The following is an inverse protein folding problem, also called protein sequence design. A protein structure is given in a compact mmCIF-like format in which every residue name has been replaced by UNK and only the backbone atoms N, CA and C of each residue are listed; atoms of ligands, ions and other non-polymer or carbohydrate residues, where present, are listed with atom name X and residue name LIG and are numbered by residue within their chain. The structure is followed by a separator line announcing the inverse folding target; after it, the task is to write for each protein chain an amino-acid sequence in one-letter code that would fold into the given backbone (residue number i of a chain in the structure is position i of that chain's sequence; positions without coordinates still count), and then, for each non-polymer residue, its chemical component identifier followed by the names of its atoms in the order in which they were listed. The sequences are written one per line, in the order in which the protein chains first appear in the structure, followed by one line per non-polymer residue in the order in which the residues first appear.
data_IF_657802668105
#
_entry.id   IF_657802668105
#
_cell.length_a   1.000
_cell.length_b   1.000
_cell.length_c   1.000
_cell.angle_alpha   90.00
_cell.angle_beta   90.00
_cell.angle_gamma   90.00
#
_symmetry.space_group_name_H-M   'P 1'
#
loop_
_entity.id
_entity.type
_entity.pdbx_description
1 polymer ?
#
# COMPACT_ATOMS: atom_id res chain seq x y z
N UNK A 1 16.67 -33.40 -23.07
CA UNK A 1 16.87 -32.35 -23.00
C UNK A 1 15.48 -31.51 -22.97
N UNK A 2 14.52 -30.89 -22.19
CA UNK A 2 13.97 -30.21 -21.94
C UNK A 2 12.40 -30.97 -21.12
N UNK A 3 12.85 -29.88 -19.48
CA UNK A 3 12.36 -30.26 -18.03
C UNK A 3 11.23 -28.96 -18.61
N UNK A 4 9.75 -29.45 -18.91
CA UNK A 4 9.01 -28.52 -18.65
C UNK A 4 8.49 -28.42 -17.43
N UNK A 5 8.97 -26.98 -16.15
CA UNK A 5 8.33 -26.79 -15.03
C UNK A 5 6.93 -26.68 -15.08
N UNK A 6 5.74 -27.31 -14.51
CA UNK A 6 4.36 -26.79 -14.55
C UNK A 6 4.21 -25.60 -13.38
N UNK A 7 4.49 -24.84 -13.99
CA UNK A 7 3.35 -23.58 -12.72
C UNK A 7 2.02 -23.85 -12.44
N UNK A 8 1.92 -24.43 -10.98
CA UNK A 8 0.91 -24.51 -10.53
C UNK A 8 0.26 -23.64 -10.11
N UNK A 9 -0.95 -22.95 -10.88
CA UNK A 9 -2.04 -22.15 -10.26
C UNK A 9 -2.47 -22.12 -8.83
N UNK A 10 -1.69 -21.49 -7.94
CA UNK A 10 -2.25 -21.27 -6.89
C UNK A 10 -3.33 -20.14 -6.47
N UNK A 11 -4.50 -20.60 -5.85
CA UNK A 11 -5.40 -20.01 -6.30
C UNK A 11 -4.98 -19.00 -5.20
N UNK A 12 -5.32 -17.57 -4.82
CA UNK A 12 -4.75 -16.21 -4.24
C UNK A 12 -5.29 -16.74 -3.19
N UNK A 13 -4.96 -16.31 -1.46
CA UNK A 13 -5.24 -16.73 -0.66
C UNK A 13 -5.81 -15.21 -0.23
N UNK A 14 -7.07 -15.29 0.30
CA UNK A 14 -7.69 -13.66 0.62
C UNK A 14 -7.36 -13.54 2.16
N UNK A 15 -6.54 -11.96 2.37
CA UNK A 15 -6.45 -11.45 3.52
C UNK A 15 -7.79 -10.42 4.16
N UNK A 16 -7.66 -10.87 5.64
CA UNK A 16 -8.39 -9.98 6.32
C UNK A 16 -7.48 -8.49 7.10
N UNK A 17 -7.82 -7.15 7.49
CA UNK A 17 -7.29 -6.22 8.43
C UNK A 17 -8.22 -5.35 8.41
N UNK A 18 -8.35 -4.66 9.39
CA UNK A 18 -8.67 -3.05 9.82
C UNK A 18 -7.96 -2.33 9.17
N UNK A 19 -8.47 -1.23 8.68
CA UNK A 19 -8.11 -0.11 8.03
C UNK A 19 -7.42 0.74 9.48
N UNK A 20 -6.20 1.26 9.40
CA UNK A 20 -6.12 1.54 10.06
C UNK A 20 -6.04 3.66 9.94
N UNK A 21 -5.35 3.73 8.44
CA UNK A 21 -4.66 5.12 7.67
C UNK A 21 -5.10 4.80 6.63
N UNK A 22 -5.70 6.32 5.58
CA UNK A 22 -5.64 6.42 4.75
C UNK A 22 -4.61 7.15 4.08
N UNK A 23 -3.53 7.08 3.17
CA UNK A 23 -2.24 7.81 2.88
C UNK A 23 -2.13 8.70 1.43
N UNK A 24 -3.48 8.00 0.86
CA UNK A 24 -3.74 8.85 -0.34
C UNK A 24 -4.76 8.10 -1.10
N UNK A 25 -5.37 8.99 -2.59
CA UNK A 25 -6.81 7.90 -2.61
C UNK A 25 -6.44 6.38 -3.35
N UNK A 26 -5.07 6.18 -3.73
CA UNK A 26 -4.84 5.00 -4.03
C UNK A 26 -3.93 3.61 -2.71
N UNK A 27 -3.63 4.49 -1.54
CA UNK A 27 -3.16 3.93 -0.85
C UNK A 27 -3.51 3.78 0.95
N UNK A 28 -3.55 2.36 1.44
CA UNK A 28 -4.00 2.24 2.83
C UNK A 28 -3.22 1.20 3.78
N UNK A 29 -3.44 1.52 5.14
CA UNK A 29 -2.48 0.78 5.73
C UNK A 29 -3.43 -0.24 6.67
N UNK A 30 -3.50 -1.27 6.55
CA UNK A 30 -3.94 -2.02 7.35
C UNK A 30 -3.37 -2.92 8.56
N UNK A 31 -3.88 -3.04 9.74
CA UNK A 31 -3.66 -3.73 11.16
C UNK A 31 -4.08 -4.65 11.20
N UNK A 32 -3.23 -5.48 11.61
CA UNK A 32 -3.88 -7.00 11.68
C UNK A 32 -4.33 -7.15 13.42
N UNK A 33 -4.56 -8.10 13.95
CA UNK A 33 -5.23 -8.32 15.20
C UNK A 33 -4.19 -7.65 16.70
N UNK A 34 -4.62 -7.19 17.37
CA UNK A 34 -3.49 -7.06 18.62
C UNK A 34 -3.33 -8.52 18.76
N UNK A 35 -1.83 -9.31 19.27
CA UNK A 35 -1.63 -10.06 19.35
C UNK A 35 -0.19 -9.83 20.58
N UNK A 36 -0.46 -9.57 21.70
CA UNK A 36 0.49 -9.37 22.97
C UNK A 36 1.89 -8.73 22.45
N UNK A 37 1.74 -7.08 21.47
CA UNK A 37 2.79 -6.57 21.27
C UNK A 37 1.74 -5.36 20.35
N UNK A 38 2.60 -4.21 19.50
CA UNK A 38 2.30 -3.84 18.58
C UNK A 38 1.82 -4.47 17.42
N UNK A 39 0.16 -3.73 17.23
CA UNK A 39 -0.31 -4.85 16.07
C UNK A 39 0.54 -4.71 14.65
N UNK A 40 1.13 -5.87 14.01
CA UNK A 40 1.12 -5.41 12.48
C UNK A 40 0.38 -5.02 11.48
N UNK A 41 1.43 -3.65 10.59
CA UNK A 41 0.52 -3.48 9.80
C UNK A 41 1.19 -3.72 8.21
N UNK A 42 0.51 -3.51 7.57
CA UNK A 42 0.58 -3.87 6.10
C UNK A 42 0.02 -2.50 5.71
N UNK A 43 0.62 -2.46 4.35
CA UNK A 43 0.46 -0.87 3.39
C UNK A 43 -0.10 -1.78 2.09
N UNK A 44 -1.34 -1.62 1.54
CA UNK A 44 -1.57 -1.95 0.41
C UNK A 44 -2.16 -0.92 -0.57
N UNK A 45 -1.54 -1.03 -1.84
CA UNK A 45 -2.11 -0.03 -3.00
C UNK A 45 -2.90 -0.89 -3.64
N UNK A 46 -3.85 0.39 -4.11
CA UNK A 46 -5.10 -0.46 -5.07
C UNK A 46 -4.53 -0.57 -5.94
N UNK A 47 -4.60 -1.90 -7.26
CA UNK A 47 -4.47 -2.42 -8.53
C UNK A 47 -4.96 -1.75 -9.65
N UNK A 48 -4.11 -1.16 -10.60
CA UNK A 48 -4.71 -0.67 -11.49
C UNK A 48 -5.71 0.37 -11.35
N UNK A 49 -5.21 1.51 -10.32
CA UNK A 49 -6.23 2.59 -9.96
C UNK A 49 -4.30 3.44 -9.33
N UNK A 50 -4.46 4.53 -10.26
CA UNK A 50 -4.21 5.67 -10.02
C UNK A 50 -4.38 7.01 -9.52
N UNK A 51 -4.80 7.34 -8.62
CA UNK A 51 -4.74 8.51 -7.71
C UNK A 51 -3.96 9.45 -7.53
N UNK A 52 -4.54 10.98 -7.61
CA UNK A 52 -3.78 12.33 -7.07
C UNK A 52 -3.00 11.77 -6.05
N UNK A 53 -1.40 12.34 -5.79
CA UNK A 53 -1.23 12.02 -4.26
C UNK A 53 -1.32 13.46 -3.72
N UNK A 54 -1.54 13.24 -2.11
CA UNK A 54 -1.71 14.48 -1.07
C UNK A 54 -0.51 15.13 -0.99
N UNK A 55 -1.02 16.82 -0.70
CA UNK A 55 -0.26 17.83 -0.65
C UNK A 55 0.91 17.28 0.44
N UNK A 56 2.19 17.58 0.44
CA UNK A 56 3.47 17.40 0.94
C UNK A 56 3.58 18.32 2.17
N UNK A 57 3.94 18.83 3.33
CA UNK A 57 4.86 19.91 3.64
C UNK A 57 6.12 20.10 2.87
N UNK A 58 6.45 20.62 2.63
CA UNK A 58 7.86 21.57 1.83
C UNK A 58 9.46 20.84 3.18
N UNK A 59 9.65 20.27 2.42
CA UNK A 59 11.02 19.15 3.68
C UNK A 59 12.27 20.62 2.93
N UNK A 60 13.74 20.38 3.97
CA UNK A 60 15.04 20.99 2.94
C UNK A 60 15.26 19.95 1.94
N UNK A 61 14.90 18.65 1.62
CA UNK A 61 15.20 18.00 0.13
C UNK A 61 14.42 18.73 -1.10
N UNK A 62 12.99 19.08 -0.53
CA UNK A 62 11.69 18.88 -1.58
C UNK A 62 11.32 20.65 -1.13
N UNK A 63 11.46 21.58 -2.10
CA UNK A 63 10.86 23.00 -1.63
C UNK A 63 9.20 22.44 -2.23
N UNK A 64 8.55 23.03 -1.66
CA UNK A 64 7.20 23.56 -1.99
C UNK A 64 6.77 23.67 -3.18
N UNK A 65 5.41 23.20 -3.66
CA UNK A 65 5.70 23.69 -5.03
C UNK A 65 4.35 25.01 -4.46
N UNK A 66 4.46 25.73 -5.84
CA UNK A 66 3.75 27.39 -5.72
C UNK A 66 3.14 27.47 -6.16
N UNK A 67 1.63 28.10 -5.04
CA UNK A 67 0.55 27.69 -5.10
C UNK A 67 0.31 28.89 -6.41
N UNK A 68 -0.58 27.80 -7.34
CA UNK A 68 -1.04 29.07 -9.02
C UNK A 68 -1.80 30.11 -8.37
N UNK A 69 -1.27 31.46 -9.13
CA UNK A 69 -1.73 32.77 -8.86
C UNK A 69 -2.78 32.87 -10.22
#
# INVERSE_FOLDING_TARGET
MSEQQTQQQQVPSLKRGLVKQILCGDAVVLQGPPMNGPPKEVTVYLSNVTAPRLAKRPTDTEPGKEDEA
#
